data_IF_194996102600
#
_entry.id   IF_194996102600
#
_cell.length_a   1.000
_cell.length_b   1.000
_cell.length_c   1.000
_cell.angle_alpha   90.00
_cell.angle_beta   90.00
_cell.angle_gamma   90.00
#
_symmetry.space_group_name_H-M   'P 1'
#
loop_
_entity.id
_entity.type
_entity.pdbx_description
1 polymer ?
#
# COMPACT_ATOMS: atom_id res chain seq x y z
N UNK A 1 9.43 -34.02 5.83
CA UNK A 1 9.87 -33.06 7.01
C UNK A 1 10.73 -31.85 5.77
N UNK A 2 12.06 -32.40 5.47
CA UNK A 2 12.37 -30.97 4.57
C UNK A 2 11.98 -29.85 3.42
N UNK A 3 10.40 -30.83 3.10
CA UNK A 3 9.73 -30.55 1.93
C UNK A 3 8.92 -29.14 3.02
N UNK A 4 8.30 -29.54 4.35
CA UNK A 4 7.75 -28.37 4.60
C UNK A 4 8.41 -27.37 5.38
N UNK A 5 9.81 -27.89 5.41
CA UNK A 5 10.65 -26.61 5.99
C UNK A 5 11.33 -25.78 4.95
N UNK A 6 11.13 -26.61 3.40
CA UNK A 6 11.45 -25.65 2.17
C UNK A 6 10.31 -24.71 1.86
N UNK A 7 8.83 -25.40 2.19
CA UNK A 7 7.80 -24.07 2.14
C UNK A 7 7.74 -22.98 3.11
N UNK A 8 8.39 -23.34 4.29
CA UNK A 8 8.43 -22.36 5.41
C UNK A 8 9.12 -21.44 5.22
N UNK A 9 10.47 -21.54 4.14
CA UNK A 9 11.57 -20.83 4.15
C UNK A 9 11.07 -19.50 3.40
N UNK A 10 10.23 -20.23 1.80
CA UNK A 10 9.87 -18.87 1.40
C UNK A 10 8.62 -18.22 1.96
N UNK A 11 7.58 -18.84 2.57
CA UNK A 11 6.61 -17.59 3.58
C UNK A 11 7.39 -17.28 4.12
N UNK A 12 8.81 -17.29 4.69
CA UNK A 12 9.37 -16.27 6.04
C UNK A 12 10.37 -15.10 5.37
N UNK A 13 10.99 -15.68 3.86
CA UNK A 13 12.00 -14.72 3.44
C UNK A 13 11.59 -14.58 1.98
N UNK A 14 10.73 -15.63 1.62
CA UNK A 14 10.29 -15.16 -0.33
C UNK A 14 10.03 -13.44 -0.47
N UNK A 15 10.21 -13.16 0.15
CA UNK A 15 9.86 -11.48 0.15
C UNK A 15 11.21 -10.73 -0.57
N UNK A 16 12.46 -11.67 -0.29
CA UNK A 16 13.62 -11.13 -0.20
C UNK A 16 14.19 -11.21 -1.60
N UNK A 17 13.31 -12.75 -2.06
CA UNK A 17 13.72 -12.95 -3.56
C UNK A 17 12.43 -12.07 -4.58
N UNK A 18 11.23 -11.22 -3.92
CA UNK A 18 11.00 -10.96 -5.08
C UNK A 18 10.94 -9.82 -6.08
N UNK A 19 10.16 -9.55 -6.88
CA UNK A 19 10.89 -8.85 -7.76
C UNK A 19 10.13 -6.86 -7.38
N UNK A 20 10.85 -6.59 -6.73
CA UNK A 20 9.91 -5.40 -5.71
C UNK A 20 10.56 -3.91 -6.51
N UNK A 21 12.06 -3.87 -7.09
CA UNK A 21 12.39 -2.38 -7.67
C UNK A 21 12.05 -2.62 -8.84
N UNK A 22 11.01 -1.95 -9.37
CA UNK A 22 11.09 -1.25 -10.94
C UNK A 22 12.15 -0.89 -11.45
N UNK A 23 13.42 -0.22 -10.88
CA UNK A 23 14.83 -0.25 -11.78
C UNK A 23 15.57 -1.44 -11.81
N UNK A 24 15.39 -2.09 -10.90
CA UNK A 24 16.34 -3.20 -10.44
C UNK A 24 17.62 -3.25 -10.70
N UNK A 25 17.93 -2.17 -9.79
CA UNK A 25 19.42 -1.15 -9.66
C UNK A 25 19.69 -1.80 -7.60
N UNK A 26 18.76 -2.32 -6.71
CA UNK A 26 18.80 -2.86 -5.93
C UNK A 26 19.63 -4.56 -6.21
N UNK A 27 20.74 -4.91 -5.63
CA UNK A 27 21.55 -6.17 -5.76
C UNK A 27 21.01 -6.82 -4.25
N UNK A 28 20.25 -7.56 -4.01
CA UNK A 28 19.49 -8.21 -2.92
C UNK A 28 19.63 -9.48 -3.22
N UNK A 29 20.63 -9.74 -1.63
CA UNK A 29 21.47 -11.05 -1.48
C UNK A 29 20.41 -12.23 -1.20
N UNK A 30 20.07 -13.48 -2.01
CA UNK A 30 18.92 -14.25 -1.91
C UNK A 30 19.62 -14.62 -1.10
N UNK A 31 18.77 -15.32 0.05
CA UNK A 31 18.87 -16.46 0.90
C UNK A 31 19.45 -17.85 0.96
N UNK A 32 20.20 -18.33 1.09
CA UNK A 32 20.67 -19.68 0.86
C UNK A 32 19.28 -20.67 1.41
N UNK A 33 18.71 -19.89 2.13
CA UNK A 33 17.20 -21.45 2.49
C UNK A 33 16.35 -21.54 1.89
N UNK A 34 16.05 -20.44 0.96
CA UNK A 34 15.46 -20.13 -0.93
C UNK A 34 15.74 -21.81 -1.65
N UNK A 35 17.34 -21.83 -1.52
CA UNK A 35 17.68 -22.98 -2.46
C UNK A 35 17.21 -24.35 -1.97
N UNK A 36 16.44 -24.97 -2.68
CA UNK A 36 16.48 -26.32 -2.78
C UNK A 36 17.56 -27.44 -2.98
N UNK A 37 18.79 -27.31 -2.94
CA UNK A 37 19.93 -28.05 -2.80
C UNK A 37 20.25 -28.39 -1.26
N UNK A 38 19.92 -26.99 -0.37
CA UNK A 38 20.58 -26.88 1.39
C UNK A 38 18.81 -28.22 1.63
N UNK A 39 18.13 -28.30 1.45
CA UNK A 39 17.07 -29.51 1.44
C UNK A 39 17.22 -31.22 1.09
N UNK A 40 18.34 -30.60 0.36
CA UNK A 40 18.48 -32.20 -0.71
C UNK A 40 17.97 -32.94 -1.92
N UNK A 41 17.21 -31.65 -2.18
CA UNK A 41 16.64 -31.89 -3.47
C UNK A 41 17.01 -31.48 -4.39
N UNK A 42 17.23 -32.43 -5.68
CA UNK A 42 18.07 -31.95 -6.83
C UNK A 42 17.27 -32.22 -7.98
N UNK A 43 17.75 -32.00 -9.14
CA UNK A 43 16.58 -31.62 -10.35
C UNK A 43 16.34 -32.76 -11.07
N UNK A 44 16.63 -34.10 -10.15
CA UNK A 44 16.72 -35.14 -10.49
C UNK A 44 14.78 -35.50 -9.32
N UNK A 45 14.62 -34.59 -8.40
CA UNK A 45 13.33 -34.58 -7.17
C UNK A 45 12.16 -33.74 -8.05
N UNK A 46 12.72 -33.01 -9.29
CA UNK A 46 11.62 -32.09 -9.71
C UNK A 46 10.15 -32.75 -9.92
N UNK A 47 10.45 -33.88 -10.72
CA UNK A 47 9.00 -34.64 -11.40
C UNK A 47 8.74 -35.58 -10.35
N UNK A 48 9.15 -35.81 -9.24
CA UNK A 48 8.69 -36.69 -7.61
C UNK A 48 7.64 -35.90 -7.20
N UNK A 49 6.75 -36.98 -7.08
CA UNK A 49 5.18 -36.61 -6.54
C UNK A 49 5.72 -36.54 -4.96
N UNK A 50 4.70 -35.59 -4.59
CA UNK A 50 5.31 -35.42 -2.77
C UNK A 50 3.59 -35.09 -2.63
N UNK A 51 2.71 -36.15 -1.41
CA UNK A 51 1.81 -35.53 -0.26
C UNK A 51 1.98 -34.85 0.90
N UNK A 52 1.18 -33.48 0.56
CA UNK A 52 1.26 -32.57 1.10
C UNK A 52 -0.08 -32.17 1.88
N UNK A 53 -0.31 -33.41 2.41
CA UNK A 53 -1.47 -33.54 3.93
C UNK A 53 -0.74 -33.17 5.52
N UNK A 54 -1.52 -31.80 5.60
CA UNK A 54 -0.78 -31.53 7.12
C UNK A 54 -2.25 -30.94 7.58
N UNK A 55 -2.54 -31.48 8.90
CA UNK A 55 -4.03 -31.49 9.43
C UNK A 55 -3.74 -30.03 10.00
N UNK A 56 -4.68 -28.91 9.90
CA UNK A 56 -5.07 -27.88 10.22
C UNK A 56 -4.01 -26.59 10.13
N UNK A 57 -3.58 -26.58 8.52
CA UNK A 57 -2.67 -25.62 8.05
C UNK A 57 -3.97 -25.34 6.91
N UNK A 58 -4.75 -23.74 6.46
CA UNK A 58 -5.09 -23.36 5.13
C UNK A 58 -3.95 -22.65 4.17
N UNK A 59 -4.33 -22.61 2.84
CA UNK A 59 -3.57 -22.66 2.09
C UNK A 59 -2.97 -23.85 0.67
N UNK A 60 -2.21 -23.70 0.12
CA UNK A 60 -1.94 -24.82 -1.06
C UNK A 60 -1.79 -26.84 -0.24
N UNK A 61 -1.52 -26.59 0.89
CA UNK A 61 -1.62 -27.81 1.93
C UNK A 61 -2.78 -28.00 1.94
N UNK A 62 -4.11 -27.23 1.87
CA UNK A 62 -5.42 -27.48 2.51
C UNK A 62 -6.20 -27.99 1.16
N UNK A 63 -5.68 -28.01 0.21
CA UNK A 63 -6.23 -28.45 -1.65
C UNK A 63 -6.55 -30.03 -1.56
N UNK A 64 -7.88 -30.66 -1.58
CA UNK A 64 -8.18 -31.84 -1.89
C UNK A 64 -7.29 -32.58 -2.99
N UNK A 65 -6.23 -32.11 -3.75
CA UNK A 65 -5.27 -32.68 -4.68
C UNK A 65 -4.26 -32.96 -3.24
N UNK A 66 -4.01 -34.10 -2.67
CA UNK A 66 -3.00 -34.18 -1.64
C UNK A 66 -1.52 -34.15 -2.25
N UNK A 67 -1.56 -34.64 -4.00
CA UNK A 67 -0.11 -35.18 -4.47
C UNK A 67 0.51 -34.20 -5.44
N UNK A 68 1.11 -33.72 -5.15
CA UNK A 68 1.81 -32.49 -6.41
C UNK A 68 3.23 -32.85 -6.72
N UNK A 69 3.69 -32.54 -7.86
CA UNK A 69 5.43 -32.60 -8.09
C UNK A 69 6.04 -31.50 -7.38
N UNK A 70 7.10 -31.39 -7.19
CA UNK A 70 7.96 -31.02 -6.49
C UNK A 70 7.78 -29.62 -7.42
N UNK A 71 8.63 -29.39 -8.90
CA UNK A 71 8.28 -28.51 -9.85
C UNK A 71 7.18 -27.45 -9.41
N UNK A 72 5.87 -28.45 -9.36
CA UNK A 72 4.46 -27.47 -9.41
C UNK A 72 4.50 -27.03 -7.71
N UNK A 73 5.31 -27.05 -6.65
CA UNK A 73 5.43 -26.72 -5.91
C UNK A 73 5.89 -25.39 -5.98
N UNK A 74 7.36 -25.54 -6.32
CA UNK A 74 8.36 -24.47 -6.14
C UNK A 74 7.58 -23.69 -7.03
N UNK A 75 6.98 -23.95 -8.43
CA UNK A 75 6.55 -22.60 -9.25
C UNK A 75 5.38 -22.37 -8.69
N UNK A 76 4.68 -22.98 -8.07
CA UNK A 76 3.40 -21.93 -7.12
C UNK A 76 4.25 -21.05 -6.29
N UNK A 77 5.62 -21.43 -5.35
CA UNK A 77 6.22 -20.84 -3.83
C UNK A 77 6.68 -19.43 -4.74
N UNK A 78 7.38 -19.47 -5.52
CA UNK A 78 7.94 -18.71 -6.67
C UNK A 78 6.90 -17.39 -7.02
N UNK A 79 5.75 -18.13 -7.54
CA UNK A 79 4.62 -17.30 -7.84
C UNK A 79 3.88 -16.48 -6.66
N UNK A 80 3.96 -16.98 -5.14
CA UNK A 80 3.22 -16.53 -4.40
C UNK A 80 4.05 -15.48 -3.85
N UNK A 81 5.31 -15.95 -3.73
CA UNK A 81 6.33 -15.02 -2.84
C UNK A 81 7.19 -14.37 -3.18
N UNK A 82 7.57 -14.71 -4.75
CA UNK A 82 8.60 -13.71 -5.28
C UNK A 82 8.55 -13.55 -6.77
N UNK A 83 7.03 -13.46 -6.70
CA UNK A 83 6.46 -12.25 -7.66
C UNK A 83 6.81 -10.89 -7.88
N UNK A 84 5.64 -9.93 -8.10
CA UNK A 84 5.67 -8.37 -8.09
C UNK A 84 5.41 -7.89 -6.35
N UNK A 85 5.35 -8.94 -5.92
CA UNK A 85 5.22 -8.82 -4.32
C UNK A 85 5.42 -9.69 -3.41
N UNK A 86 6.31 -8.60 -2.27
CA UNK A 86 6.62 -9.94 -0.99
C UNK A 86 5.61 -9.63 0.14
N UNK A 87 5.69 -11.01 1.03
CA UNK A 87 4.82 -10.86 2.08
C UNK A 87 5.55 -10.99 3.22
N UNK A 88 5.46 -10.17 4.24
CA UNK A 88 5.93 -10.42 5.60
C UNK A 88 4.68 -10.57 6.43
N UNK A 89 4.77 -11.59 7.20
CA UNK A 89 3.51 -12.16 7.63
C UNK A 89 3.60 -13.11 9.20
N UNK A 90 5.25 -13.41 8.84
CA UNK A 90 5.65 -14.56 9.71
C UNK A 90 5.77 -14.42 10.86
N UNK A 91 6.16 -13.34 11.24
CA UNK A 91 6.42 -12.66 12.59
C UNK A 91 5.65 -12.25 13.35
N UNK A 92 4.51 -12.16 12.77
CA UNK A 92 2.93 -12.34 13.61
C UNK A 92 2.83 -13.49 14.26
N UNK A 93 2.63 -13.36 15.86
CA UNK A 93 2.59 -14.54 16.55
C UNK A 93 1.15 -14.94 16.75
N UNK A 94 0.10 -14.54 16.19
CA UNK A 94 -0.85 -14.82 15.99
C UNK A 94 -1.36 -16.04 14.74
N UNK A 95 -1.67 -17.20 14.98
CA UNK A 95 -1.41 -18.29 14.06
C UNK A 95 -3.06 -17.87 13.31
N UNK A 96 -3.94 -18.08 13.35
CA UNK A 96 -5.22 -17.66 12.45
C UNK A 96 -5.42 -16.31 11.86
N UNK A 97 -4.38 -15.33 12.34
CA UNK A 97 -3.78 -14.43 11.46
C UNK A 97 -2.93 -14.79 10.36
N UNK A 98 -2.26 -15.42 10.53
CA UNK A 98 -0.86 -15.99 9.26
C UNK A 98 -1.62 -16.92 8.50
N UNK A 99 -2.65 -17.93 9.30
CA UNK A 99 -3.19 -19.09 8.22
C UNK A 99 -3.93 -17.93 7.16
N UNK A 100 -5.02 -16.59 7.65
CA UNK A 100 -5.79 -16.25 6.77
C UNK A 100 -5.21 -15.65 5.79
N UNK A 101 -4.29 -15.14 5.93
CA UNK A 101 -3.24 -14.25 4.95
C UNK A 101 -2.66 -15.67 4.13
N UNK A 102 -2.03 -16.70 4.55
CA UNK A 102 -1.55 -18.09 3.60
C UNK A 102 -2.68 -18.71 2.60
N UNK A 103 -4.25 -18.46 3.39
CA UNK A 103 -4.95 -18.76 2.40
C UNK A 103 -5.24 -17.66 1.11
N UNK A 104 -5.06 -16.36 1.43
CA UNK A 104 -4.97 -15.57 0.30
C UNK A 104 -4.16 -15.37 -0.49
N UNK A 105 -3.25 -15.85 0.15
CA UNK A 105 -1.69 -15.83 -0.60
C UNK A 105 -1.72 -17.10 -1.78
N UNK A 106 -1.59 -18.01 -1.06
CA UNK A 106 -1.26 -19.45 -1.97
C UNK A 106 -2.71 -19.72 -2.38
N UNK A 107 -3.81 -19.24 -2.40
CA UNK A 107 -5.23 -19.57 -3.48
C UNK A 107 -4.21 -19.83 -4.96
N UNK A 108 -4.81 -20.83 -5.69
CA UNK A 108 -4.32 -21.66 -6.95
C UNK A 108 -4.93 -20.70 -7.96
N UNK A 109 -5.78 -19.26 -7.78
CA UNK A 109 -6.16 -18.40 -8.93
C UNK A 109 -5.34 -17.42 -8.55
N UNK A 110 -4.75 -16.70 -9.51
CA UNK A 110 -4.04 -15.25 -9.86
C UNK A 110 -5.38 -14.68 -9.58
N UNK A 111 -5.54 -13.54 -9.17
CA UNK A 111 -6.51 -12.88 -9.47
C UNK A 111 -6.77 -11.76 -10.42
N UNK A 112 -7.69 -12.55 -11.80
CA UNK A 112 -7.40 -12.01 -12.94
C UNK A 112 -8.46 -10.77 -13.22
N UNK A 113 -8.13 -9.52 -13.26
CA UNK A 113 -8.97 -8.70 -13.44
C UNK A 113 -9.54 -8.52 -14.59
N UNK A 114 -11.01 -8.20 -14.73
CA UNK A 114 -11.60 -8.44 -16.11
C UNK A 114 -11.30 -7.55 -16.85
N UNK A 115 -11.16 -7.19 -18.13
CA UNK A 115 -11.02 -6.07 -19.11
C UNK A 115 -11.41 -4.57 -18.72
N UNK A 116 -12.82 -4.76 -17.84
CA UNK A 116 -13.72 -3.56 -17.87
C UNK A 116 -12.67 -3.25 -16.32
N UNK A 117 -12.44 -4.12 -15.42
CA UNK A 117 -11.54 -3.21 -15.08
C UNK A 117 -9.92 -3.33 -14.85
N UNK A 118 -9.75 -3.48 -15.86
CA UNK A 118 -8.32 -2.91 -16.26
C UNK A 118 -8.38 -1.63 -17.11
N UNK A 119 -9.75 -1.48 -17.64
CA UNK A 119 -9.62 -0.05 -18.53
C UNK A 119 -10.07 1.13 -16.93
N UNK A 120 -10.89 0.42 -16.08
CA UNK A 120 -10.84 1.64 -14.77
C UNK A 120 -9.60 1.92 -14.18
N UNK A 121 -8.65 0.64 -13.78
CA UNK A 121 -7.45 0.89 -13.20
C UNK A 121 -6.72 2.01 -13.70
N UNK A 122 -6.65 2.07 -15.65
CA UNK A 122 -5.99 2.85 -16.45
C UNK A 122 -6.68 3.84 -15.94
N UNK A 123 -7.25 4.19 -16.45
CA UNK A 123 -8.15 5.71 -16.81
C UNK A 123 -7.36 6.12 -15.51
N UNK A 124 -7.84 5.62 -14.48
CA UNK A 124 -7.36 6.19 -13.19
C UNK A 124 -6.09 6.92 -12.72
N UNK A 125 -4.91 5.85 -13.28
CA UNK A 125 -3.51 5.97 -13.48
C UNK A 125 -3.52 7.01 -14.67
N UNK A 126 -3.82 7.10 -15.74
CA UNK A 126 -3.56 8.23 -17.05
C UNK A 126 -3.90 9.19 -16.11
N UNK A 127 -5.37 9.80 -15.37
CA UNK A 127 -5.44 10.84 -14.74
C UNK A 127 -4.60 11.55 -13.81
N UNK A 128 -3.87 10.43 -13.28
CA UNK A 128 -2.81 10.87 -12.15
C UNK A 128 -1.67 11.34 -12.87
N UNK A 129 -1.25 10.69 -13.82
CA UNK A 129 -0.31 10.78 -14.85
C UNK A 129 -0.33 12.29 -15.80
N UNK A 130 -1.47 12.64 -15.88
CA UNK A 130 -1.91 13.88 -16.84
C UNK A 130 -1.98 15.05 -15.81
N UNK A 131 -2.26 14.27 -14.59
CA UNK A 131 -2.42 15.64 -13.70
C UNK A 131 -0.90 15.79 -13.30
N UNK A 132 0.18 15.08 -13.24
CA UNK A 132 1.01 15.71 -12.73
C UNK A 132 1.58 16.63 -14.08
N UNK A 133 1.96 15.56 -15.44
CA UNK A 133 2.45 16.60 -16.57
C UNK A 133 1.69 18.05 -16.98
N UNK A 134 0.40 18.37 -16.55
CA UNK A 134 -0.76 19.58 -16.40
C UNK A 134 -0.05 20.09 -15.74
N UNK A 135 0.39 20.43 -14.42
CA UNK A 135 1.06 21.19 -13.35
C UNK A 135 2.37 21.23 -13.87
N UNK A 136 3.29 20.27 -14.18
CA UNK A 136 5.05 20.44 -14.47
C UNK A 136 4.76 21.33 -15.99
N UNK A 137 4.22 21.24 -16.83
CA UNK A 137 4.13 22.56 -18.06
C UNK A 137 3.52 23.74 -17.68
N UNK A 138 2.36 23.72 -16.85
CA UNK A 138 1.59 25.05 -16.49
C UNK A 138 2.43 25.97 -15.61
N UNK A 139 2.75 25.75 -14.63
CA UNK A 139 3.85 25.87 -13.66
C UNK A 139 5.12 25.43 -13.26
N UNK A 140 6.04 25.83 -14.31
CA UNK A 140 7.49 25.27 -13.96
C UNK A 140 8.23 25.41 -13.55
N UNK A 141 7.92 26.51 -12.70
CA UNK A 141 8.92 27.08 -11.57
C UNK A 141 8.41 26.62 -10.20
N UNK A 142 7.25 26.48 -10.31
CA UNK A 142 6.39 26.30 -8.78
C UNK A 142 6.89 24.83 -8.39
N UNK A 143 7.20 24.84 -7.09
CA UNK A 143 7.42 23.52 -5.96
C UNK A 143 5.86 22.95 -5.83
N UNK A 144 6.01 21.74 -6.52
CA UNK A 144 4.87 20.99 -5.90
C UNK A 144 4.87 19.92 -5.48
N UNK A 145 6.15 19.40 -5.26
CA UNK A 145 6.16 17.68 -4.63
C UNK A 145 5.40 16.79 -5.44
N UNK A 146 5.50 16.70 -6.79
CA UNK A 146 5.16 15.74 -7.61
C UNK A 146 4.93 13.91 -7.09
N UNK A 147 4.07 13.16 -7.66
CA UNK A 147 3.86 11.81 -7.76
C UNK A 147 4.66 11.15 -8.63
N UNK A 148 5.80 11.73 -9.37
CA UNK A 148 6.37 11.10 -10.67
C UNK A 148 6.69 10.10 -10.38
N UNK A 149 7.27 8.56 -10.87
CA UNK A 149 7.44 7.34 -10.30
C UNK A 149 6.74 6.72 -9.76
N UNK A 150 5.54 7.32 -8.70
CA UNK A 150 4.63 6.96 -7.62
C UNK A 150 3.05 7.06 -8.01
N UNK A 151 3.04 7.27 -9.20
CA UNK A 151 1.40 7.38 -9.84
C UNK A 151 0.54 6.78 -9.37
N UNK A 152 0.86 5.28 -9.29
CA UNK A 152 -0.05 4.33 -8.89
C UNK A 152 -0.53 3.99 -7.74
N UNK A 153 0.06 5.39 -6.76
CA UNK A 153 -0.82 5.48 -5.44
C UNK A 153 -1.94 5.63 -5.90
N UNK A 154 -2.32 6.21 -6.63
CA UNK A 154 -3.32 6.88 -6.81
C UNK A 154 -4.70 5.90 -7.01
N UNK A 155 -4.57 4.88 -8.22
CA UNK A 155 -5.26 3.75 -8.20
C UNK A 155 -5.55 3.05 -7.05
N UNK A 156 -4.49 2.91 -6.50
CA UNK A 156 -4.30 1.64 -5.66
C UNK A 156 -5.16 2.27 -4.21
N UNK A 157 -5.01 3.28 -3.46
CA UNK A 157 -5.74 3.97 -3.19
C UNK A 157 -7.31 4.02 -3.31
N UNK A 158 -7.77 4.01 -4.29
CA UNK A 158 -9.17 4.38 -5.07
C UNK A 158 -9.66 2.59 -4.63
N UNK A 159 -8.65 1.92 -5.14
CA UNK A 159 -9.16 0.86 -4.66
C UNK A 159 -9.22 0.11 -3.37
N UNK A 160 -7.99 0.66 -2.70
CA UNK A 160 -8.96 0.04 -1.02
C UNK A 160 -9.72 0.92 -0.57
N UNK A 161 -10.25 2.56 -0.99
CA UNK A 161 -11.05 2.86 -0.51
C UNK A 161 -12.63 2.06 -0.55
N UNK A 162 -12.51 2.08 -2.02
CA UNK A 162 -13.44 1.43 -2.81
C UNK A 162 -14.12 0.14 -1.91
N UNK A 163 -13.12 -0.63 -2.07
CA UNK A 163 -12.90 -1.95 -1.54
C UNK A 163 -13.56 -1.17 0.53
N UNK A 164 -12.92 -1.18 1.18
CA UNK A 164 -13.01 -0.43 2.35
C UNK A 164 -14.85 -0.20 2.84
N UNK A 165 -15.66 0.73 1.29
CA UNK A 165 -16.93 0.82 1.63
C UNK A 165 -17.62 -0.47 1.71
N UNK A 166 -17.24 -1.41 0.52
CA UNK A 166 -18.18 -2.01 0.24
C UNK A 166 -17.84 -3.38 1.67
N UNK A 167 -17.10 -3.50 2.06
CA UNK A 167 -17.14 -3.93 3.85
C UNK A 167 -17.35 -3.15 4.71
N UNK A 168 -17.97 -2.13 4.43
CA UNK A 168 -18.96 -0.98 5.62
C UNK A 168 -18.30 0.12 6.57
N UNK A 169 -17.22 0.34 5.72
CA UNK A 169 -16.58 1.68 6.01
C UNK A 169 -17.26 3.08 5.49
N UNK A 170 -17.43 3.91 6.82
CA UNK A 170 -18.45 5.23 5.90
C UNK A 170 -17.58 6.35 6.17
N UNK A 171 -16.54 6.15 6.76
CA UNK A 171 -15.39 7.52 6.85
C UNK A 171 -13.95 7.13 7.30
N UNK A 172 -13.46 7.74 5.88
CA UNK A 172 -11.58 7.70 6.11
C UNK A 172 -11.20 9.01 6.13
N UNK A 173 -10.27 9.53 7.61
CA UNK A 173 -9.59 9.97 7.84
C UNK A 173 -8.01 10.16 7.28
N UNK A 174 -7.48 10.59 6.83
CA UNK A 174 -6.41 10.64 5.66
C UNK A 174 -4.87 11.36 6.05
N UNK A 175 -4.01 11.19 6.74
CA UNK A 175 -2.19 11.61 6.74
C UNK A 175 -1.35 11.63 5.52
N UNK A 176 -0.78 12.52 5.18
CA UNK A 176 -0.13 12.19 4.46
C UNK A 176 1.04 13.45 4.26
N UNK A 177 2.33 13.19 3.86
CA UNK A 177 3.59 14.24 3.48
C UNK A 177 3.09 15.21 2.27
N UNK A 178 3.88 15.94 1.84
CA UNK A 178 3.94 16.82 1.13
C UNK A 178 4.04 16.23 -0.32
N UNK A 179 4.37 14.78 -0.78
CA UNK A 179 4.82 14.18 -2.08
C UNK A 179 3.31 13.79 -2.29
N UNK A 180 3.11 13.79 -4.10
CA UNK A 180 1.84 13.41 -4.16
C UNK A 180 0.51 14.20 -3.53
N UNK A 181 0.83 15.00 -2.81
CA UNK A 181 0.01 15.43 -2.38
C UNK A 181 -1.39 16.15 -3.31
N UNK A 182 -1.00 17.20 -4.04
CA UNK A 182 -1.81 17.78 -4.86
C UNK A 182 -3.03 16.89 -6.04
N UNK A 183 -2.04 15.91 -6.29
CA UNK A 183 -2.59 14.68 -6.77
C UNK A 183 -3.88 13.81 -6.29
N UNK A 184 -3.57 13.16 -5.13
CA UNK A 184 -4.38 12.88 -4.07
C UNK A 184 -5.35 13.54 -3.60
N UNK A 185 -5.41 15.30 -3.08
CA UNK A 185 -6.65 16.37 -3.33
C UNK A 185 -7.64 16.12 -4.50
N UNK A 186 -6.78 16.47 -6.03
CA UNK A 186 -7.29 16.32 -7.15
C UNK A 186 -8.15 14.59 -7.27
N UNK A 187 -7.75 14.08 -7.78
CA UNK A 187 -7.85 12.39 -8.10
C UNK A 187 -8.66 11.48 -7.24
N UNK A 188 -8.28 11.89 -5.86
CA UNK A 188 -9.23 11.53 -4.61
C UNK A 188 -9.83 11.34 -4.20
N UNK A 189 -9.63 12.80 -3.54
CA UNK A 189 -10.60 13.61 -2.71
C UNK A 189 -11.56 14.11 -3.01
N UNK A 190 -11.24 14.43 -4.36
CA UNK A 190 -11.57 15.67 -5.39
C UNK A 190 -12.14 17.01 -4.67
N UNK A 191 -11.08 17.52 -3.90
CA UNK A 191 -11.19 18.85 -4.27
C UNK A 191 -11.35 19.56 -5.51
N UNK A 192 -12.18 21.09 -6.03
CA UNK A 192 -12.59 21.11 -7.05
C UNK A 192 -10.83 21.83 -7.98
N UNK A 193 -11.01 21.29 -8.66
CA UNK A 193 -9.57 21.91 -9.51
C UNK A 193 -9.27 23.22 -9.74
N UNK A 194 -9.85 24.01 -9.89
CA UNK A 194 -10.36 25.69 -9.98
C UNK A 194 -9.55 26.50 -8.23
N UNK A 195 -9.93 25.44 -7.65
CA UNK A 195 -9.88 25.91 -5.98
C UNK A 195 -7.92 25.49 -6.01
N UNK A 196 -7.30 24.03 -6.21
CA UNK A 196 -6.28 24.08 -6.45
C UNK A 196 -5.13 24.71 -7.22
N UNK A 197 -5.64 25.13 -8.97
CA UNK A 197 -5.44 25.99 -9.23
C UNK A 197 -4.99 27.28 -9.00
N UNK A 198 -5.95 27.76 -8.03
CA UNK A 198 -5.72 29.22 -7.44
C UNK A 198 -5.04 29.34 -6.18
N UNK A 199 -4.58 28.24 -6.02
CA UNK A 199 -3.75 28.29 -4.83
C UNK A 199 -2.17 28.39 -5.49
N UNK A 200 -1.96 28.38 -7.26
CA UNK A 200 -0.51 28.43 -7.17
C UNK A 200 -0.81 29.79 -7.79
N UNK A 201 -1.60 30.91 -7.91
CA UNK A 201 -1.40 32.13 -8.42
C UNK A 201 -1.40 32.79 -7.08
N UNK A 202 -0.40 33.65 -6.94
CA UNK A 202 0.03 34.47 -5.80
C UNK A 202 -0.93 36.09 -5.60
N UNK A 203 -2.29 35.50 -5.23
CA UNK A 203 -3.27 36.70 -5.34
C UNK A 203 -4.49 36.80 -5.20
N UNK A 204 -4.89 37.22 -4.21
CA UNK A 204 -5.91 37.39 -3.26
C UNK A 204 -7.07 35.90 -3.23
N UNK A 205 -6.87 35.04 -1.76
CA UNK A 205 -8.42 34.32 -1.56
C UNK A 205 -9.47 35.23 -2.47
N UNK A 206 -10.47 34.76 -2.83
CA UNK A 206 -11.98 35.36 -3.52
C UNK A 206 -12.46 36.13 -2.03
N UNK A 207 -12.57 38.16 -1.84
CA UNK A 207 -12.83 38.45 -0.70
C UNK A 207 -14.01 38.50 -0.96
N UNK A 208 -14.72 37.76 -1.77
CA UNK A 208 -16.62 37.92 -1.67
C UNK A 208 -17.14 37.02 -1.22
N UNK A 209 -16.53 35.75 -0.48
CA UNK A 209 -17.27 35.06 0.48
C UNK A 209 -17.94 36.13 1.88
N UNK A 210 -18.70 37.04 1.91
CA UNK A 210 -18.61 37.47 3.35
C UNK A 210 -18.93 36.61 4.87
N UNK A 211 -17.96 35.61 5.37
CA UNK A 211 -18.44 34.92 6.27
C UNK A 211 -17.07 33.41 6.80
N UNK A 212 -16.08 34.00 7.61
CA UNK A 212 -15.21 33.56 8.18
C UNK A 212 -13.77 32.54 7.45
N UNK A 213 -13.07 33.73 7.11
CA UNK A 213 -11.81 32.95 6.96
C UNK A 213 -10.53 34.35 7.86
N UNK A 214 -10.35 34.12 8.76
CA UNK A 214 -9.42 35.09 9.15
C UNK A 214 -8.08 34.84 9.76
N UNK A 215 -7.88 33.56 9.53
CA UNK A 215 -6.50 32.96 9.50
C UNK A 215 -5.31 33.62 8.85
N UNK A 216 -3.85 33.70 8.82
CA UNK A 216 -2.59 33.37 8.02
C UNK A 216 -2.75 33.03 6.66
N UNK A 217 -3.62 31.98 6.87
CA UNK A 217 -3.38 30.86 5.58
C UNK A 217 -2.23 30.09 5.81
N UNK A 218 -1.81 29.30 5.08
CA UNK A 218 -0.43 27.94 5.15
C UNK A 218 0.20 27.82 3.00
N UNK A 219 0.91 27.06 2.91
CA UNK A 219 1.07 26.93 1.81
C UNK A 219 0.31 25.92 1.05
N UNK A 220 0.19 25.63 0.19
CA UNK A 220 -1.06 24.72 -0.68
C UNK A 220 -0.99 23.12 -0.73
N UNK A 221 0.17 22.79 -0.10
CA UNK A 221 0.35 21.62 0.45
C UNK A 221 0.44 20.96 1.47
N UNK A 222 -0.14 21.98 2.34
CA UNK A 222 -0.39 21.85 4.22
C UNK A 222 -2.16 21.51 4.46
N UNK A 223 -2.77 22.23 3.16
CA UNK A 223 -4.09 22.27 3.62
C UNK A 223 -4.87 21.04 3.27
N UNK A 224 -5.90 21.05 4.65
CA UNK A 224 -6.66 19.73 4.47
C UNK A 224 -8.06 20.01 3.72
N UNK A 225 -8.60 18.86 3.32
CA UNK A 225 -10.41 19.09 2.88
C UNK A 225 -11.00 17.97 3.05
N UNK A 226 -12.19 17.89 3.02
CA UNK A 226 -13.31 16.89 3.39
C UNK A 226 -14.08 16.70 2.19
N UNK A 227 -14.24 15.81 1.69
CA UNK A 227 -15.56 15.52 0.70
C UNK A 227 -16.32 14.09 0.59
N UNK A 228 -17.35 13.90 0.38
CA UNK A 228 -18.42 12.97 0.08
C UNK A 228 -18.45 12.34 -1.23
N UNK A 229 -17.50 11.16 -1.69
CA UNK A 229 -17.72 10.48 -2.22
C UNK A 229 -18.35 9.41 -2.86
N UNK A 230 -19.17 8.94 -3.72
CA UNK A 230 -19.58 8.17 -4.30
C UNK A 230 -18.53 7.32 -4.36
N UNK A 231 -19.05 5.67 -4.17
CA UNK A 231 -18.36 4.67 -4.40
C UNK A 231 -18.89 3.56 -5.65
N UNK A 232 -18.13 2.87 -6.16
CA UNK A 232 -18.32 2.42 -7.71
C UNK A 232 -19.99 1.18 -6.95
N UNK A 233 -19.96 0.90 -5.64
CA UNK A 233 -20.69 0.01 -5.30
C UNK A 233 -21.85 0.75 -4.96
N UNK A 234 -22.39 2.26 -5.51
CA UNK A 234 -23.34 3.18 -5.18
C UNK A 234 -23.57 3.41 -3.30
N UNK A 235 -22.60 2.99 -2.75
CA UNK A 235 -22.59 3.74 -1.37
C UNK A 235 -21.97 4.97 -1.00
N UNK A 236 -21.85 5.81 0.04
CA UNK A 236 -21.05 7.18 -0.11
C UNK A 236 -20.05 7.09 1.28
N UNK A 237 -18.67 7.21 0.57
CA UNK A 237 -17.45 7.64 1.87
C UNK A 237 -17.08 9.06 2.14
N UNK A 238 -16.92 9.03 3.55
CA UNK A 238 -16.54 10.34 4.10
C UNK A 238 -14.97 10.52 3.92
N UNK A 239 -14.49 11.59 3.07
CA UNK A 239 -13.23 11.46 2.82
C UNK A 239 -13.37 12.45 3.70
N UNK A 240 -11.42 12.52 4.56
CA UNK A 240 -10.98 13.67 5.39
C UNK A 240 -9.77 13.87 5.50
N UNK A 241 -9.04 14.47 4.61
CA UNK A 241 -7.71 14.71 4.92
C UNK A 241 -7.13 15.67 5.42
N UNK A 242 -6.41 15.91 6.72
CA UNK A 242 -6.01 16.31 7.56
C UNK A 242 -4.76 17.27 6.72
N UNK A 243 -5.27 18.51 7.97
CA UNK A 243 -3.67 19.76 7.46
C UNK A 243 -2.61 19.16 8.46
N UNK A 244 -1.60 19.53 7.94
CA UNK A 244 -0.40 19.30 8.35
C UNK A 244 1.04 20.13 8.37
N UNK A 245 1.55 20.30 9.15
CA UNK A 245 3.25 21.35 9.27
C UNK A 245 3.93 20.31 8.13
N UNK A 246 5.07 21.12 7.97
CA UNK A 246 6.18 20.39 6.90
C UNK A 246 6.81 19.46 8.19
N UNK A 247 7.20 19.06 9.33
CA UNK A 247 7.18 18.38 10.26
C UNK A 247 6.68 16.82 9.48
N UNK A 248 6.95 16.08 9.49
CA UNK A 248 7.03 15.05 8.56
C UNK A 248 6.73 13.77 9.81
N UNK A 249 5.75 12.92 9.52
CA UNK A 249 5.19 11.97 10.99
C UNK A 249 4.38 12.70 11.80
N UNK A 250 4.19 14.13 12.15
CA UNK A 250 3.72 14.57 13.11
C UNK A 250 2.19 14.64 13.09
N UNK A 251 1.37 14.29 11.86
CA UNK A 251 -0.13 14.22 11.32
C UNK A 251 -0.41 12.90 11.89
N UNK A 252 0.06 11.46 12.24
CA UNK A 252 -0.21 10.61 11.91
C UNK A 252 -0.65 10.70 13.23
N UNK A 253 -0.08 10.60 14.74
CA UNK A 253 -1.43 10.75 16.06
C UNK A 253 -2.62 11.48 15.50
N UNK A 254 -2.36 12.83 15.11
CA UNK A 254 -3.69 13.71 14.65
C UNK A 254 -4.79 12.88 14.12
N UNK A 255 -4.35 12.37 12.94
CA UNK A 255 -5.53 11.27 12.19
C UNK A 255 -5.63 10.08 13.17
N UNK A 256 -4.59 9.45 13.80
CA UNK A 256 -5.29 8.66 14.95
C UNK A 256 -6.50 9.26 15.80
N UNK A 257 -6.44 10.44 16.37
CA UNK A 257 -7.09 11.01 17.32
C UNK A 257 -8.27 11.37 16.77
N UNK A 258 -8.63 11.94 15.36
CA UNK A 258 -9.56 12.12 14.97
C UNK A 258 -10.54 11.65 14.18
N UNK A 259 -9.52 10.16 13.68
CA UNK A 259 -10.52 8.93 13.66
C UNK A 259 -11.02 8.13 15.04
N UNK A 260 -10.34 8.52 15.86
CA UNK A 260 -10.64 7.83 17.38
C UNK A 260 -11.98 8.99 17.58
N UNK A 261 -12.27 10.29 17.72
CA UNK A 261 -13.06 11.08 17.46
C UNK A 261 -14.16 10.81 17.01
N UNK A 262 -14.27 10.48 15.52
CA UNK A 262 -15.05 9.88 14.69
C UNK A 262 -16.14 8.31 15.27
N UNK A 263 -14.93 7.66 15.77
CA UNK A 263 -15.63 6.25 16.10
C UNK A 263 -16.27 6.17 17.55
N UNK A 264 -15.81 7.55 18.22
CA UNK A 264 -16.74 7.87 19.55
C UNK A 264 -18.35 8.51 19.22
N UNK A 265 -17.89 9.66 18.60
CA UNK A 265 -19.36 10.79 18.16
C UNK A 265 -20.04 9.28 17.44
N UNK A 266 -19.62 8.65 16.32
CA UNK A 266 -20.58 7.41 15.86
C UNK A 266 -21.30 6.43 16.41
N UNK A 267 -20.68 6.06 17.85
CA UNK A 267 -21.25 4.85 18.53
C UNK A 267 -20.20 3.53 17.47
N UNK A 268 -19.45 3.80 16.94
CA UNK A 268 -18.60 2.44 16.07
C UNK A 268 -17.46 2.36 17.13
N UNK A 269 -18.11 1.03 18.37
CA UNK A 269 -17.40 0.50 19.40
C UNK A 269 -16.43 -0.95 18.52
N UNK A 270 -16.61 -1.12 17.46
CA UNK A 270 -16.35 -2.30 16.87
C UNK A 270 -15.43 -1.73 15.77
N UNK A 271 -15.54 -0.67 15.71
CA UNK A 271 -14.20 0.35 14.94
C UNK A 271 -14.61 -0.20 13.25
N UNK A 272 -15.45 -0.57 12.71
CA UNK A 272 -15.88 -1.20 11.58
C UNK A 272 -15.97 0.01 10.67
N UNK A 273 -16.53 0.93 10.65
CA UNK A 273 -16.87 2.06 10.15
C UNK A 273 -16.33 3.33 9.85
N UNK A 274 -14.99 3.97 10.58
CA UNK A 274 -14.53 4.52 11.06
C UNK A 274 -12.71 4.38 10.50
N UNK A 275 -12.59 4.21 9.52
CA UNK A 275 -10.63 4.28 9.19
C UNK A 275 -9.95 5.29 9.25
N UNK A 276 -8.51 5.05 9.45
CA UNK A 276 -7.36 5.95 9.42
C UNK A 276 -6.25 5.32 8.32
N UNK A 277 -6.37 6.62 7.35
CA UNK A 277 -5.14 5.47 6.30
C UNK A 277 -3.98 7.00 6.65
N UNK A 278 -2.76 6.25 6.58
CA UNK A 278 -1.42 7.42 6.90
C UNK A 278 -0.60 6.87 5.60
N UNK A 279 -0.05 8.01 4.96
CA UNK A 279 1.14 8.00 3.78
C UNK A 279 2.03 8.34 4.41
N UNK A 280 3.21 7.97 4.30
CA UNK A 280 4.32 7.85 4.68
C UNK A 280 5.57 8.26 3.37
N UNK A 281 6.51 8.78 3.80
CA UNK A 281 8.20 9.06 3.13
C UNK A 281 8.87 7.67 3.45
N UNK A 282 9.69 7.09 2.61
CA UNK A 282 10.22 6.15 2.97
C UNK A 282 11.85 6.56 4.13
N UNK A 283 12.53 7.43 4.00
CA UNK A 283 12.62 7.75 4.87
C UNK A 283 12.68 8.52 5.95
N UNK A 284 11.58 9.00 6.41
CA UNK A 284 10.32 9.88 7.03
C UNK A 284 9.83 8.76 8.23
N UNK A 285 9.23 7.56 7.68
CA UNK A 285 8.86 6.31 8.46
C UNK A 285 10.17 5.54 8.74
N UNK A 286 11.34 5.39 8.74
CA UNK A 286 12.25 4.61 9.05
C UNK A 286 13.16 5.23 9.96
N UNK A 287 13.46 6.63 9.88
CA UNK A 287 14.00 7.17 10.98
C UNK A 287 13.96 8.90 10.62
N UNK A 288 13.26 9.49 10.17
CA UNK A 288 12.76 11.02 10.20
C UNK A 288 14.13 11.77 9.40
N UNK A 289 14.87 10.65 8.33
CA UNK A 289 15.37 11.19 7.52
C UNK A 289 14.88 11.37 6.24
N UNK A 290 15.36 12.02 5.05
CA UNK A 290 14.74 12.60 4.09
C UNK A 290 15.40 13.29 3.11
N UNK A 291 15.43 13.35 1.48
CA UNK A 291 16.29 13.89 0.89
C UNK A 291 17.26 13.33 0.19
N UNK A 292 18.43 13.86 0.36
CA UNK A 292 19.83 13.29 -0.24
C UNK A 292 20.57 12.42 0.53
N UNK A 293 19.77 11.52 1.21
CA UNK A 293 20.59 10.50 2.28
C UNK A 293 19.48 8.96 1.78
N UNK A 294 21.18 8.12 0.99
CA UNK A 294 20.89 6.89 0.34
C UNK A 294 19.97 6.51 1.48
N UNK A 295 19.51 4.96 0.93
CA UNK A 295 18.34 4.29 2.31
C UNK A 295 19.39 3.47 3.11
N UNK A 296 20.52 2.77 2.24
CA UNK A 296 21.04 2.54 3.38
C UNK A 296 22.29 3.93 4.59
N UNK A 297 21.43 4.86 4.32
CA UNK A 297 22.49 5.84 5.27
C UNK A 297 21.06 6.20 6.08
N UNK A 298 19.64 5.90 5.70
CA UNK A 298 18.84 6.53 6.08
C UNK A 298 17.89 5.40 7.48
N UNK A 299 18.31 4.20 7.29
CA UNK A 299 17.67 2.77 7.90
C UNK A 299 19.32 1.88 8.46
N UNK A 300 18.58 0.95 9.84
CA UNK A 300 19.75 0.30 10.04
C UNK A 300 19.17 -1.14 9.65
N UNK A 301 17.97 -1.16 8.93
CA UNK A 301 17.37 -2.59 8.14
C UNK A 301 17.02 -2.46 6.72
N UNK A 302 16.75 -3.87 6.43
CA UNK A 302 16.19 -4.05 5.25
C UNK A 302 15.27 -2.77 4.52
N UNK A 303 14.20 -3.18 5.32
CA UNK A 303 13.11 -2.49 4.53
C UNK A 303 12.55 -1.22 5.74
N UNK A 304 12.45 0.02 4.91
CA UNK A 304 11.75 1.34 5.71
C UNK A 304 10.66 0.69 6.63
N UNK A 305 9.88 -0.57 6.30
CA UNK A 305 8.78 -0.40 7.25
C UNK A 305 8.82 -1.63 8.37
N UNK A 306 10.56 -1.86 8.57
CA UNK A 306 10.62 -2.70 9.77
C UNK A 306 9.86 -2.61 11.12
N UNK A 307 9.89 -1.06 11.37
CA UNK A 307 9.49 -0.34 12.32
C UNK A 307 7.58 -1.21 12.88
N UNK A 308 7.33 -1.55 11.53
CA UNK A 308 6.06 -2.20 11.27
C UNK A 308 5.97 -3.84 12.03
N UNK A 309 6.95 -4.33 12.71
CA UNK A 309 7.04 -5.78 12.88
C UNK A 309 7.13 -5.25 14.74
N UNK A 310 7.46 -4.41 15.07
CA UNK A 310 6.86 -3.72 16.60
C UNK A 310 5.81 -3.90 17.00
N UNK A 311 5.03 -3.95 15.72
CA UNK A 311 3.54 -3.96 16.27
C UNK A 311 2.53 -4.96 15.60
N UNK A 312 3.30 -6.02 15.15
CA UNK A 312 3.05 -7.15 14.65
C UNK A 312 1.76 -6.99 13.87
N UNK A 313 2.06 -6.03 12.79
CA UNK A 313 1.28 -5.84 11.23
C UNK A 313 2.03 -6.39 10.04
N UNK A 314 1.23 -7.08 9.45
CA UNK A 314 1.43 -7.60 8.15
C UNK A 314 2.14 -6.25 6.85
N UNK A 315 3.69 -6.54 6.73
CA UNK A 315 4.50 -5.58 5.38
C UNK A 315 3.57 -6.86 4.38
N UNK A 316 3.33 -6.07 3.14
CA UNK A 316 3.30 -5.88 1.65
C UNK A 316 3.87 -5.14 0.91
N UNK A 317 5.23 -5.54 0.25
CA UNK A 317 6.05 -5.22 -0.37
C UNK A 317 5.72 -5.45 -1.95
N UNK A 318 5.32 -3.85 -2.61
CA UNK A 318 4.51 -4.43 -3.91
C UNK A 318 5.61 -3.25 -5.05
N UNK A 319 5.82 -3.93 -5.80
CA UNK A 319 6.40 -3.46 -7.53
C UNK A 319 5.55 -2.51 -7.48
N UNK A 320 5.81 -0.89 -7.77
CA UNK A 320 4.88 0.23 -8.21
C UNK A 320 4.56 0.50 -9.54
N UNK A 321 5.44 -0.54 -10.38
CA UNK A 321 4.84 -0.74 -11.92
C UNK A 321 4.03 -1.82 -12.41
N UNK A 322 3.87 -2.85 -11.46
CA UNK A 322 2.66 -3.50 -11.46
C UNK A 322 1.67 -3.42 -10.85
N UNK A 323 1.03 -2.57 -11.60
CA UNK A 323 -0.56 -2.21 -11.34
C UNK A 323 -1.53 -2.87 -10.80
N UNK A 324 -1.55 -4.48 -11.07
CA UNK A 324 -2.39 -5.41 -10.75
C UNK A 324 -1.74 -5.92 -9.26
N UNK A 325 -1.07 -5.88 -9.09
CA UNK A 325 -0.14 -6.20 -8.09
C UNK A 325 -0.49 -5.07 -6.56
N UNK A 326 -0.25 -4.00 -6.72
CA UNK A 326 -0.76 -2.50 -6.23
C UNK A 326 -2.10 -2.75 -5.65
N UNK A 327 -3.49 -2.81 -6.78
CA UNK A 327 -4.33 -2.75 -6.51
C UNK A 327 -4.98 -3.81 -5.53
N UNK A 328 -4.58 -5.43 -5.66
CA UNK A 328 -4.61 -6.47 -4.89
C UNK A 328 -4.08 -6.14 -3.45
N UNK A 329 -2.62 -5.74 -3.50
CA UNK A 329 -2.15 -6.04 -1.78
C UNK A 329 -3.16 -4.20 -1.15
N UNK A 330 -3.18 -3.32 -1.64
CA UNK A 330 -4.19 -2.32 -1.31
C UNK A 330 -5.83 -3.11 -1.08
N UNK A 331 -6.33 -4.10 -1.25
CA UNK A 331 -7.51 -4.71 -1.38
C UNK A 331 -7.06 -5.47 -0.07
N UNK A 332 -6.00 -6.06 -0.06
CA UNK A 332 -6.09 -7.34 1.04
C UNK A 332 -5.75 -6.07 2.35
N UNK A 333 -5.12 -4.75 2.03
CA UNK A 333 -5.06 -4.21 3.24
C UNK A 333 -6.33 -4.07 3.77
N UNK A 334 -6.91 -3.59 3.21
CA UNK A 334 -8.66 -3.53 4.13
C UNK A 334 -9.01 -4.20 4.12
N UNK A 335 -9.47 -5.62 3.58
CA UNK A 335 -9.16 -7.07 3.96
C UNK A 335 -8.92 -7.21 5.34
N UNK A 336 -7.60 -7.07 5.50
CA UNK A 336 -7.29 -7.47 6.68
C UNK A 336 -7.56 -6.47 8.14
N UNK A 337 -7.22 -5.45 7.90
CA UNK A 337 -7.66 -4.10 8.77
C UNK A 337 -9.51 -4.22 9.24
N UNK A 338 -10.49 -4.64 8.36
CA UNK A 338 -11.56 -4.74 8.28
C UNK A 338 -11.72 -6.38 9.38
N UNK A 339 -11.21 -7.44 8.82
CA UNK A 339 -11.30 -8.42 9.64
C UNK A 339 -10.62 -8.52 10.87
N UNK A 340 -9.24 -7.88 11.31
CA UNK A 340 -8.60 -7.87 12.55
C UNK A 340 -8.43 -6.93 13.07
N UNK A 341 -9.02 -5.54 12.87
CA UNK A 341 -8.77 -4.65 13.33
C UNK A 341 -7.43 -3.97 13.56
N UNK A 342 -6.33 -4.37 12.90
CA UNK A 342 -4.84 -4.45 12.97
C UNK A 342 -4.69 -3.31 12.12
N UNK A 343 -3.28 -3.00 12.48
CA UNK A 343 -2.65 -2.21 11.84
C UNK A 343 -2.20 -2.99 10.31
N UNK A 344 -1.79 -2.43 9.19
CA UNK A 344 -1.10 -2.84 8.05
C UNK A 344 -0.13 -2.38 7.51
N UNK A 345 0.97 -2.71 6.89
CA UNK A 345 1.13 -1.55 5.88
C UNK A 345 1.67 -2.23 4.66
N UNK A 346 1.53 -1.29 3.42
CA UNK A 346 2.12 -1.45 2.39
C UNK A 346 3.20 -0.45 1.89
N UNK A 347 3.97 -1.39 1.46
CA UNK A 347 5.18 -0.81 0.95
C UNK A 347 5.19 -0.66 -0.99
N UNK A 348 4.72 0.19 -1.01
CA UNK A 348 4.67 1.03 -2.37
C UNK A 348 6.37 1.27 -3.13
N UNK A 349 7.24 0.54 -3.38
CA UNK A 349 8.17 0.91 -4.07
C UNK A 349 8.10 1.18 -5.64
N UNK A 350 8.85 2.85 -5.64
CA UNK A 350 8.32 3.27 -6.70
C UNK A 350 9.72 4.15 -7.21
N UNK A 351 9.75 4.17 -8.10
CA UNK A 351 10.74 5.17 -8.72
C UNK A 351 10.58 6.88 -8.24
N UNK A 352 11.89 7.62 -7.76
CA UNK A 352 12.05 8.60 -7.64
C UNK A 352 12.58 9.25 -9.15
N UNK A 353 11.49 9.69 -9.79
CA UNK A 353 11.66 10.87 -11.06
C UNK A 353 12.03 11.96 -10.17
N UNK A 354 13.81 12.63 -11.48
CA UNK A 354 14.23 14.01 -10.87
C UNK A 354 13.48 15.26 -10.44
N UNK A 355 11.81 15.10 -11.47
CA UNK A 355 11.42 16.24 -11.34
C UNK A 355 10.30 16.38 -10.17
N UNK A 356 10.36 15.36 -9.61
CA UNK A 356 9.54 15.32 -8.61
C UNK A 356 9.17 16.33 -7.31
N UNK A 357 10.57 16.84 -7.06
CA UNK A 357 11.41 17.20 -6.01
C UNK A 357 11.19 19.20 -6.42
#
# INVERSE_FOLDING_TARGET
MRLLLFVRAYQVNGHRKAKLDPLGLEEREIPDDLDPALYGFTEADLDREFFLGVWRMAGFLSENRPVRTFRSILTRLEQAYCGSIGYEYMHIADREKCNWLRDKIETPTPMQYNRQRREVILDRLVWSTQFENFLATKWTTAKRFGLEGGETLIPGMKEMFDRSADLGVESIVIGMPHRGRLNVLGNVVRKPLRQIFSEFTSGTKPVDEVGLYTGTGDVKYHLGTSYDRPTRGGKRIHLSLVANPSHLEAVDPVVVGKTRAKQYYSSDADRTKNMGVLIHGDGSFAGQVAFTTDPRSGRSSQYCTDVAKALDAPIFHVNGDDMEAVVHVCELAAEWRQTFHSDVVVDLVIRNHPSAL
#
